data_IF_777930362820
#
_entry.id   IF_777930362820
#
_cell.length_a   1.000
_cell.length_b   1.000
_cell.length_c   1.000
_cell.angle_alpha   90.00
_cell.angle_beta   90.00
_cell.angle_gamma   90.00
#
_symmetry.space_group_name_H-M   'P 1'
#
loop_
_entity.id
_entity.type
_entity.pdbx_description
1 polymer ?
#
# COMPACT_ATOMS: atom_id res chain seq x y z
N UNK A 1 -20.42 7.44 2.18
CA UNK A 1 -19.22 6.48 2.53
C UNK A 1 -17.80 6.59 2.10
N UNK A 2 -17.80 5.90 0.64
CA UNK A 2 -16.71 5.62 0.04
C UNK A 2 -15.56 7.22 0.15
N UNK A 3 -16.66 8.55 -0.93
CA UNK A 3 -16.59 9.47 -0.96
C UNK A 3 -15.59 10.16 0.33
N UNK A 4 -16.42 10.38 1.08
CA UNK A 4 -15.54 10.41 3.05
C UNK A 4 -14.63 10.16 3.17
N UNK A 5 -14.69 8.52 3.31
CA UNK A 5 -13.56 7.90 3.82
C UNK A 5 -12.07 7.99 2.70
N UNK A 6 -12.33 8.21 1.62
CA UNK A 6 -11.26 8.33 0.67
C UNK A 6 -10.59 9.66 0.53
N UNK A 7 -11.64 10.69 1.01
CA UNK A 7 -11.15 12.21 1.87
C UNK A 7 -10.06 12.58 2.69
N UNK A 8 -10.63 11.91 3.37
CA UNK A 8 -9.80 11.27 4.71
C UNK A 8 -8.50 10.49 4.85
N UNK A 9 -8.45 9.26 4.17
CA UNK A 9 -7.27 8.84 3.74
C UNK A 9 -6.15 9.87 2.91
N UNK A 10 -6.48 10.38 1.95
CA UNK A 10 -5.99 11.82 1.46
C UNK A 10 -5.23 12.94 2.43
N UNK A 11 -5.97 13.52 3.09
CA UNK A 11 -5.78 14.05 4.01
C UNK A 11 -4.75 13.53 5.08
N UNK A 12 -5.05 12.66 5.52
CA UNK A 12 -3.90 11.56 6.37
C UNK A 12 -2.48 11.26 5.87
N UNK A 13 -2.70 10.75 4.24
CA UNK A 13 -1.57 10.07 3.59
C UNK A 13 -1.45 10.41 2.21
N UNK A 14 -1.10 12.06 2.14
CA UNK A 14 -1.46 12.78 1.06
C UNK A 14 -0.66 11.94 -0.43
N UNK A 15 -0.02 11.08 -0.02
CA UNK A 15 0.47 10.16 -0.97
C UNK A 15 -0.36 8.96 -1.75
N UNK A 16 -1.56 9.27 -1.23
CA UNK A 16 -2.52 8.20 -1.10
C UNK A 16 -3.29 8.90 -2.65
N UNK A 17 -3.29 10.22 -2.80
CA UNK A 17 -4.33 10.98 -4.10
C UNK A 17 -3.29 11.03 -5.39
N UNK A 18 -4.35 10.10 -6.09
CA UNK A 18 -3.36 9.66 -7.36
C UNK A 18 -4.53 11.14 -8.62
N UNK A 19 -5.22 12.49 -7.87
CA UNK A 19 -5.31 13.09 -9.11
C UNK A 19 -6.49 12.85 -9.54
N UNK A 20 -7.32 11.95 -9.11
CA UNK A 20 -8.68 11.39 -9.79
C UNK A 20 -10.10 11.45 -8.71
N UNK A 21 -9.85 12.63 -7.74
CA UNK A 21 -10.82 12.52 -7.17
C UNK A 21 -12.44 12.23 -7.32
N UNK A 22 -13.30 10.97 -6.77
CA UNK A 22 -12.80 10.89 -5.38
C UNK A 22 -11.88 9.44 -4.82
N UNK A 23 -11.10 9.11 -5.91
CA UNK A 23 -10.88 7.94 -5.75
C UNK A 23 -9.51 7.86 -5.39
N UNK A 24 -8.95 7.01 -4.49
CA UNK A 24 -7.66 7.24 -4.46
C UNK A 24 -6.45 5.84 -4.64
N UNK A 25 -5.20 5.73 -4.89
CA UNK A 25 -4.66 4.76 -4.52
C UNK A 25 -4.76 3.44 -4.14
N UNK A 26 -5.99 3.55 -3.42
CA UNK A 26 -6.45 2.24 -2.92
C UNK A 26 -7.22 1.78 -3.84
N UNK A 27 -8.01 2.33 -4.52
CA UNK A 27 -8.97 1.49 -5.17
C UNK A 27 -8.41 1.01 -5.99
N UNK A 28 -7.11 1.29 -6.36
CA UNK A 28 -6.62 0.69 -7.60
C UNK A 28 -5.71 -0.30 -7.34
N UNK A 29 -6.05 -1.07 -6.07
CA UNK A 29 -5.42 -2.05 -5.38
C UNK A 29 -6.08 -3.26 -4.84
N UNK A 30 -6.03 -4.55 -5.06
CA UNK A 30 -6.76 -5.44 -4.15
C UNK A 30 -7.56 -5.54 -2.51
N UNK A 31 -8.92 -5.31 -2.90
CA UNK A 31 -9.52 -5.11 -1.19
C UNK A 31 -8.35 -6.02 -0.28
N UNK A 32 -8.04 -6.91 -0.37
CA UNK A 32 -7.95 -7.78 0.77
C UNK A 32 -6.48 -7.58 1.50
N UNK A 33 -5.46 -6.28 0.49
CA UNK A 33 -4.61 -5.70 1.05
C UNK A 33 -5.06 -4.28 1.99
N UNK A 34 -5.90 -4.17 1.85
CA UNK A 34 -6.56 -2.60 2.40
C UNK A 34 -5.68 -2.07 3.57
N UNK A 35 -6.12 -3.17 4.81
CA UNK A 35 -5.65 -3.30 6.00
C UNK A 35 -4.28 -3.33 6.07
N UNK A 36 -3.93 -3.80 5.64
CA UNK A 36 -2.04 -4.21 5.45
C UNK A 36 -1.63 -2.78 4.68
N UNK A 37 -1.79 -2.15 3.85
CA UNK A 37 -1.39 -1.15 3.49
C UNK A 37 -1.83 0.29 4.20
N UNK A 38 -2.59 -0.03 4.86
CA UNK A 38 -3.00 1.10 5.59
C UNK A 38 -2.13 0.96 6.66
N UNK A 39 -1.94 0.11 7.41
CA UNK A 39 -0.90 -0.35 7.92
C UNK A 39 0.51 0.10 7.95
N UNK A 40 0.78 0.04 6.78
CA UNK A 40 2.00 0.17 6.09
C UNK A 40 1.93 2.17 5.79
N UNK A 41 0.92 2.62 5.30
CA UNK A 41 0.76 4.26 5.28
C UNK A 41 0.87 4.73 7.03
N UNK A 42 0.54 4.15 8.17
CA UNK A 42 0.68 4.43 8.94
C UNK A 42 2.43 4.55 9.70
N UNK A 43 3.17 3.77 9.34
CA UNK A 43 4.47 3.49 9.56
C UNK A 43 5.59 4.43 9.13
N UNK A 44 4.89 4.67 7.87
CA UNK A 44 5.55 5.46 6.49
C UNK A 44 5.09 6.71 7.20
N UNK A 45 4.09 7.46 7.74
CA UNK A 45 3.95 8.85 7.90
C UNK A 45 4.60 9.09 8.96
N UNK A 46 4.89 7.84 10.43
CA UNK A 46 5.33 8.19 11.69
C UNK A 46 6.90 8.84 11.28
N UNK A 47 7.42 7.99 9.91
CA UNK A 47 8.87 7.86 10.18
C UNK A 47 9.27 9.16 8.75
N UNK A 48 8.22 9.75 7.80
CA UNK A 48 8.29 10.72 7.19
C UNK A 48 7.90 11.87 7.86
N UNK A 49 7.56 12.28 8.65
CA UNK A 49 6.93 13.27 9.99
C UNK A 49 8.38 13.59 10.53
N UNK A 50 8.86 12.60 10.82
CA UNK A 50 9.97 12.67 12.10
C UNK A 50 11.76 13.17 10.69
N UNK A 51 11.54 12.78 9.59
CA UNK A 51 12.55 13.45 8.18
C UNK A 51 11.79 15.01 7.79
N UNK A 52 10.99 15.26 7.81
CA UNK A 52 9.62 16.13 7.38
C UNK A 52 9.89 15.94 6.06
N UNK A 53 9.39 14.94 5.69
CA UNK A 53 9.16 14.22 3.72
C UNK A 53 7.97 13.91 3.74
N UNK A 54 7.03 14.74 4.45
CA UNK A 54 5.26 14.30 4.40
C UNK A 54 4.84 14.41 3.02
N UNK A 55 5.29 15.60 2.65
CA UNK A 55 5.01 16.53 1.39
C UNK A 55 5.66 16.19 0.28
N UNK A 56 6.83 15.52 0.25
CA UNK A 56 7.80 15.03 -0.67
C UNK A 56 8.03 13.72 -1.24
N UNK A 57 6.88 13.29 -0.50
CA UNK A 57 6.89 11.50 -0.54
C UNK A 57 5.75 11.36 -1.74
N UNK A 58 5.89 10.84 -2.63
CA UNK A 58 5.47 10.59 -3.85
C UNK A 58 5.66 8.73 -4.32
N UNK A 59 4.07 8.42 -4.34
CA UNK A 59 4.27 7.07 -4.72
C UNK A 59 4.17 6.65 -6.29
N UNK A 60 5.02 6.16 -6.95
CA UNK A 60 5.16 6.50 -8.54
C UNK A 60 4.23 5.71 -9.17
N UNK A 61 4.15 3.47 -8.63
CA UNK A 61 3.48 2.97 -9.23
C UNK A 61 3.22 2.13 -8.00
N UNK A 62 2.53 1.93 -7.53
CA UNK A 62 1.62 0.25 -6.76
C UNK A 62 0.63 -0.10 -7.31
N UNK A 63 1.27 -1.99 -7.49
CA UNK A 63 0.22 -2.69 -7.90
C UNK A 63 0.71 -4.37 -7.60
N UNK A 64 -0.30 -5.42 -8.16
CA UNK A 64 0.32 -6.55 -7.29
C UNK A 64 1.51 -6.98 -8.64
N UNK A 65 2.24 -7.72 -8.52
CA UNK A 65 3.74 -8.41 -8.74
C UNK A 65 3.71 -9.54 -8.40
N UNK A 66 4.20 -10.90 -8.79
CA UNK A 66 4.29 -11.99 -8.64
C UNK A 66 4.07 -12.18 -6.84
N UNK A 67 2.45 -12.35 -6.80
CA UNK A 67 1.49 -12.55 -6.13
C UNK A 67 1.88 -11.84 -4.64
N UNK A 68 2.56 -10.85 -4.96
CA UNK A 68 2.68 -9.76 -3.61
C UNK A 68 2.52 -8.52 -4.04
N UNK A 69 2.53 -7.22 -3.33
CA UNK A 69 2.58 -5.53 -3.66
C UNK A 69 3.57 -5.35 -4.39
N UNK A 70 3.79 -4.95 -5.27
CA UNK A 70 5.07 -4.26 -5.88
C UNK A 70 4.44 -2.09 -5.19
N UNK A 71 5.19 -1.83 -4.71
CA UNK A 71 5.23 -0.37 -4.21
C UNK A 71 6.05 0.19 -4.65
N UNK A 72 6.64 1.19 -5.44
CA UNK A 72 7.54 2.19 -6.26
C UNK A 72 7.53 3.33 -6.22
N UNK A 73 8.25 3.63 -5.09
CA UNK A 73 7.99 5.20 -4.80
C UNK A 73 9.16 6.31 -5.36
N UNK A 74 8.90 7.10 -5.52
CA UNK A 74 10.05 8.41 -5.74
C UNK A 74 11.07 8.85 -4.52
N UNK A 75 11.65 7.70 -3.83
CA UNK A 75 12.62 7.63 -3.02
C UNK A 75 13.91 8.43 -3.52
N UNK A 76 14.51 7.90 -4.72
CA UNK A 76 15.33 7.97 -5.32
C UNK A 76 15.71 10.03 -5.33
N UNK A 77 15.03 10.34 -5.45
CA UNK A 77 15.01 11.59 -5.57
C UNK A 77 14.76 12.47 -4.01
N UNK A 78 14.85 11.61 -2.97
CA UNK A 78 14.68 12.41 -1.95
C UNK A 78 16.24 12.26 -1.47
N UNK A 79 17.02 13.51 -0.64
CA UNK A 79 17.81 13.43 -0.43
C UNK A 79 17.94 13.64 1.08
N UNK A 80 18.65 13.64 2.32
CA UNK A 80 19.38 12.47 2.28
C UNK A 80 17.96 11.45 2.49
N UNK A 81 18.47 10.17 2.13
CA UNK A 81 17.07 8.87 1.93
C UNK A 81 17.56 8.06 3.16
N UNK A 82 16.32 8.07 4.01
CA UNK A 82 16.27 7.42 5.13
C UNK A 82 15.95 5.94 5.09
N UNK A 83 16.77 5.24 5.09
CA UNK A 83 16.90 3.54 4.92
C UNK A 83 15.22 3.05 5.71
N UNK A 84 14.88 4.03 6.83
CA UNK A 84 13.45 3.34 7.16
C UNK A 84 12.71 3.58 6.41
N UNK A 85 12.51 3.91 5.56
CA UNK A 85 11.24 4.29 4.37
C UNK A 85 11.10 2.91 3.52
N UNK A 86 12.59 2.40 3.24
CA UNK A 86 12.34 1.53 2.21
C UNK A 86 12.58 0.28 3.32
N UNK A 87 13.09 0.16 4.19
CA UNK A 87 12.40 -1.35 5.58
C UNK A 87 10.93 -1.29 5.63
N UNK A 88 10.07 -0.13 6.09
CA UNK A 88 8.98 -0.28 5.93
C UNK A 88 8.28 -0.99 5.01
N UNK A 89 9.02 -0.29 3.42
CA UNK A 89 7.89 -0.60 2.25
C UNK A 89 7.98 -2.33 1.75
N UNK A 90 9.48 -2.47 2.04
CA UNK A 90 9.90 -4.45 1.94
C UNK A 90 9.44 -4.72 2.86
N UNK A 91 9.22 -4.68 4.06
CA UNK A 91 8.58 -5.43 5.31
C UNK A 91 6.86 -5.47 4.55
N UNK A 92 5.98 -4.55 4.22
CA UNK A 92 5.22 -5.07 3.62
C UNK A 92 4.54 -5.87 2.49
N UNK A 93 5.73 -5.33 1.26
CA UNK A 93 5.73 -5.85 0.14
C UNK A 93 5.81 -7.18 0.56
N UNK A 94 6.97 -8.08 1.19
CA UNK A 94 6.86 -9.40 2.06
C UNK A 94 5.45 -10.18 2.57
N UNK A 95 5.12 -9.21 3.28
CA UNK A 95 4.05 -9.67 4.01
C UNK A 95 2.58 -9.99 3.31
N UNK A 96 2.95 -8.75 2.21
CA UNK A 96 1.22 -9.07 0.86
C UNK A 96 1.51 -10.41 0.31
N UNK A 97 2.34 -11.18 0.34
CA UNK A 97 2.92 -12.42 -0.77
C UNK A 97 2.13 -13.66 0.42
N UNK A 98 1.86 -13.80 1.75
CA UNK A 98 1.08 -14.27 2.57
C UNK A 98 -0.50 -13.98 2.92
N UNK A 99 -0.99 -12.94 1.82
CA UNK A 99 -2.55 -12.13 2.21
C UNK A 99 -3.54 -12.16 1.18
N UNK A 100 -4.24 -13.31 1.40
CA UNK A 100 -5.15 -13.11 0.33
C UNK A 100 -5.85 -11.78 -0.63
N UNK A 101 -5.71 -11.81 -1.70
CA UNK A 101 -5.62 -10.09 -2.33
C UNK A 101 -7.59 -9.94 -2.23
N UNK A 102 -8.48 -10.92 -2.07
CA UNK A 102 -9.65 -10.74 -2.04
C UNK A 102 -10.47 -10.08 -0.79
N UNK A 103 -9.91 -11.41 0.58
CA UNK A 103 -10.29 -11.46 1.82
C UNK A 103 -9.47 -11.35 2.66
N UNK A 104 -8.00 -11.19 2.56
CA UNK A 104 -7.00 -10.77 3.19
C UNK A 104 -6.79 -11.40 3.86
N UNK A 105 -7.50 -12.79 4.36
CA UNK A 105 -6.59 -14.02 5.16
C UNK A 105 -5.77 -14.63 4.31
N UNK A 106 -4.79 -15.13 5.54
CA UNK A 106 -3.52 -16.44 5.29
C UNK A 106 -3.46 -16.79 3.89
N UNK A 107 -2.60 -16.71 2.91
CA UNK A 107 -2.36 -17.76 2.27
C UNK A 107 -1.14 -18.17 1.83
N UNK A 108 -0.49 -18.97 1.23
CA UNK A 108 0.49 -19.53 0.25
C UNK A 108 0.94 -18.31 -0.74
N UNK A 109 2.81 -17.95 -0.95
CA UNK A 109 2.77 -16.75 -1.27
C UNK A 109 3.14 -17.61 -2.82
N UNK A 110 3.03 -18.72 -3.73
CA UNK A 110 2.64 -18.90 -4.79
C UNK A 110 1.59 -18.31 -5.56
N UNK A 111 0.53 -18.23 -4.60
CA UNK A 111 -0.81 -17.68 -5.12
C UNK A 111 -1.56 -16.80 -5.09
N UNK A 112 -2.52 -16.26 -5.93
CA UNK A 112 -2.82 -14.88 -5.28
C UNK A 112 -3.86 -14.93 -4.23
N UNK A 113 -4.54 -15.93 -4.04
CA UNK A 113 -5.99 -15.88 -3.35
C UNK A 113 -5.39 -16.81 -1.98
N UNK A 114 -6.26 -17.01 -1.14
CA UNK A 114 -6.49 -18.17 -0.10
C UNK A 114 -7.21 -19.30 -0.88
N UNK A 115 -6.97 -20.30 -0.32
CA UNK A 115 -7.74 -21.57 -1.05
C UNK A 115 -9.01 -21.72 -0.76
N UNK A 116 -10.44 -20.90 -0.22
CA UNK A 116 -11.23 -20.71 -0.03
C UNK A 116 -11.76 -19.70 -1.61
N UNK A 117 -10.63 -18.79 -1.19
CA UNK A 117 -11.16 -17.76 -2.62
C UNK A 117 -10.87 -18.16 -3.73
N UNK A 118 -10.16 -19.09 -3.86
CA UNK A 118 -9.87 -19.61 -5.33
C UNK A 118 -10.68 -20.87 -5.63
N UNK A 119 -11.23 -21.29 -4.49
CA UNK A 119 -12.68 -22.28 -5.03
C UNK A 119 -13.85 -21.60 -5.33
N UNK A 120 -14.13 -20.14 -4.27
CA UNK A 120 -14.99 -19.66 -4.76
C UNK A 120 -15.51 -19.10 -6.29
N UNK A 121 -14.05 -18.67 -6.66
CA UNK A 121 -13.94 -17.76 -7.65
C UNK A 121 -13.31 -18.26 -9.10
N UNK A 122 -13.34 -19.90 -8.97
CA UNK A 122 -13.43 -20.49 -10.22
C UNK A 122 -14.05 -20.61 -11.71
#
# INVERSE_FOLDING_TARGET
>A
MGRDRNRELVAEYPWLDIGNEPLTLLNMLPIGWYDLILDMCKELKRELVKYDLVSKYEVIEAKEKWCGLSWYDALSDLSPMPSAITDIVCKYEMQSKEVCMMCGAPKPKDQLLCDRCMEKYR
#
